data_IF_380695377831
#
_entry.id   IF_380695377831
#
_cell.length_a   1.000
_cell.length_b   1.000
_cell.length_c   1.000
_cell.angle_alpha   90.00
_cell.angle_beta   90.00
_cell.angle_gamma   90.00
#
_symmetry.space_group_name_H-M   'P 1'
#
loop_
_entity.id
_entity.type
_entity.pdbx_description
1 polymer ?
#
# COMPACT_ATOMS: atom_id res chain seq x y z
N UNK A 1 7.96 16.53 12.34
CA UNK A 1 6.96 15.01 11.73
C UNK A 1 5.44 15.89 10.93
N UNK A 2 5.48 15.75 9.54
CA UNK A 2 4.43 16.18 8.42
C UNK A 2 3.37 14.96 8.31
N UNK A 3 2.33 15.73 7.99
CA UNK A 3 1.39 14.90 7.01
C UNK A 3 1.63 15.36 5.48
N UNK A 4 1.68 13.94 5.12
CA UNK A 4 2.17 14.29 3.59
C UNK A 4 0.49 14.29 2.32
N UNK A 5 0.10 12.95 2.70
CA UNK A 5 -0.79 12.79 2.06
C UNK A 5 -2.23 11.63 2.17
N UNK A 6 -3.13 11.70 2.08
CA UNK A 6 -4.03 10.70 2.13
C UNK A 6 -4.41 9.71 1.08
N UNK A 7 -3.42 8.05 1.63
CA UNK A 7 -3.96 7.00 1.13
C UNK A 7 -5.51 5.76 1.14
N UNK A 8 -5.71 6.72 1.73
CA UNK A 8 -7.06 5.16 1.86
C UNK A 8 -8.03 5.38 2.98
N UNK A 9 -8.55 4.01 3.31
CA UNK A 9 -9.34 4.02 4.60
C UNK A 9 -8.45 3.13 5.74
N UNK A 10 -8.39 3.50 6.83
CA UNK A 10 -8.43 2.59 7.89
C UNK A 10 -9.66 1.54 8.61
N UNK A 11 -8.94 -0.27 7.75
CA UNK A 11 -10.20 -1.09 8.59
C UNK A 11 -10.49 -1.31 9.89
N UNK A 12 -10.07 -0.85 10.89
CA UNK A 12 -10.44 -0.50 12.42
C UNK A 12 -11.22 0.37 12.44
N UNK A 13 -11.64 1.71 12.22
CA UNK A 13 -12.18 2.85 12.64
C UNK A 13 -12.93 3.57 11.19
N UNK A 14 -12.90 3.17 10.04
CA UNK A 14 -13.29 3.57 9.01
C UNK A 14 -12.91 4.81 8.59
N UNK A 15 -11.62 5.52 9.39
CA UNK A 15 -11.20 6.94 9.37
C UNK A 15 -9.84 7.04 7.93
N UNK A 16 -9.71 8.17 7.86
CA UNK A 16 -8.50 8.39 6.77
C UNK A 16 -7.00 8.10 7.43
N UNK A 17 -6.44 7.00 6.85
CA UNK A 17 -5.24 7.07 6.86
C UNK A 17 -4.46 7.93 5.68
N UNK A 18 -3.20 8.59 6.68
CA UNK A 18 -2.29 9.54 5.82
C UNK A 18 -0.88 9.14 6.06
N UNK A 19 -0.15 9.46 4.80
CA UNK A 19 1.64 9.22 4.79
C UNK A 19 2.24 10.20 6.05
N UNK A 20 2.69 10.04 6.94
CA UNK A 20 4.03 11.00 7.78
C UNK A 20 5.23 10.54 7.58
N UNK A 21 5.81 12.04 7.67
CA UNK A 21 7.40 11.80 7.32
C UNK A 21 7.99 12.34 8.68
N UNK A 22 8.68 11.66 9.09
CA UNK A 22 9.85 11.84 10.00
C UNK A 22 10.92 13.04 9.45
N UNK A 23 11.25 14.13 10.37
CA UNK A 23 12.45 14.50 10.47
C UNK A 23 13.78 13.86 10.02
N UNK A 24 13.71 12.26 10.18
CA UNK A 24 15.29 11.38 9.62
C UNK A 24 14.67 10.96 8.26
N UNK A 25 13.40 11.57 7.93
CA UNK A 25 12.75 11.08 6.24
C UNK A 25 12.63 10.03 6.58
N UNK A 26 11.74 9.03 7.27
CA UNK A 26 11.20 8.01 7.57
C UNK A 26 10.10 8.33 7.11
N UNK A 27 9.33 7.43 6.55
CA UNK A 27 7.45 7.47 5.93
C UNK A 27 7.25 6.30 6.95
N UNK A 28 5.49 6.62 7.02
CA UNK A 28 5.18 5.63 7.76
C UNK A 28 3.49 5.90 7.94
N UNK A 29 2.67 4.76 6.83
CA UNK A 29 1.17 4.93 7.17
C UNK A 29 0.76 5.30 8.96
N UNK A 30 -0.74 6.15 8.89
CA UNK A 30 -0.98 5.97 10.01
C UNK A 30 -2.61 6.69 10.17
N UNK A 31 -3.38 6.01 10.69
CA UNK A 31 -4.69 6.67 11.29
C UNK A 31 -4.76 7.81 12.20
N UNK A 32 -4.76 8.73 12.01
CA UNK A 32 -5.25 9.74 13.17
C UNK A 32 -6.44 9.66 14.69
N UNK A 33 -6.90 8.87 14.44
CA UNK A 33 -8.50 8.32 15.08
C UNK A 33 -7.84 7.31 15.96
N UNK A 34 -7.50 5.86 15.24
CA UNK A 34 -7.34 4.72 16.05
C UNK A 34 -5.92 4.16 16.58
N UNK A 35 -5.14 5.06 16.01
CA UNK A 35 -3.92 5.03 16.09
C UNK A 35 -2.96 4.22 15.43
N UNK A 36 -3.72 2.79 14.80
CA UNK A 36 -2.75 2.04 13.84
C UNK A 36 -1.78 3.02 12.70
N UNK A 37 -0.88 2.07 12.53
CA UNK A 37 0.49 2.68 12.18
C UNK A 37 1.28 1.45 11.42
N UNK A 38 1.73 1.72 10.23
CA UNK A 38 2.82 0.76 9.54
C UNK A 38 4.23 1.59 8.88
N UNK A 39 4.96 0.72 8.60
CA UNK A 39 6.18 0.73 7.91
C UNK A 39 5.62 1.28 6.22
N UNK A 40 6.29 2.50 5.34
CA UNK A 40 6.50 2.91 4.19
C UNK A 40 7.89 2.59 3.65
N UNK A 41 8.21 2.59 2.52
CA UNK A 41 9.29 2.57 1.88
C UNK A 41 10.20 4.08 1.98
N UNK A 42 11.01 4.21 2.34
CA UNK A 42 11.91 5.61 2.48
C UNK A 42 11.72 6.23 1.45
N UNK A 43 12.22 5.83 0.03
CA UNK A 43 12.61 6.12 -1.17
C UNK A 43 11.02 5.72 -1.83
N UNK A 44 10.97 6.96 -3.18
CA UNK A 44 10.08 6.56 -4.24
C UNK A 44 8.76 7.83 -4.10
N UNK A 45 8.08 7.64 -5.19
CA UNK A 45 6.26 8.11 -5.03
C UNK A 45 5.92 6.97 -4.30
N UNK A 46 5.09 7.61 -3.76
CA UNK A 46 3.71 6.68 -3.02
C UNK A 46 2.65 7.36 -3.72
N UNK A 47 1.88 6.60 -4.24
CA UNK A 47 0.07 6.87 -4.21
C UNK A 47 -0.74 5.57 -3.48
N UNK A 48 -1.90 5.87 -3.73
CA UNK A 48 -2.66 4.72 -3.21
C UNK A 48 -3.54 3.95 -4.78
N UNK A 49 -3.10 3.06 -4.49
CA UNK A 49 -3.93 2.03 -6.14
C UNK A 49 -5.53 2.04 -5.70
N UNK A 50 -6.47 2.37 -4.84
CA UNK A 50 -6.92 2.36 -5.07
C UNK A 50 -7.90 1.04 -4.60
N UNK A 51 -6.79 -0.16 -4.49
CA UNK A 51 -7.35 -1.63 -4.00
C UNK A 51 -6.97 -1.46 -2.53
N UNK A 52 -7.70 -2.52 -2.05
CA UNK A 52 -7.47 -3.05 -0.54
C UNK A 52 -6.88 -4.59 -0.50
N UNK A 53 -6.42 -4.57 0.57
CA UNK A 53 -5.43 -5.69 0.29
C UNK A 53 -6.92 -6.82 1.22
N UNK A 54 -7.04 -7.51 1.01
CA UNK A 54 -8.36 -8.90 1.02
C UNK A 54 -8.26 -9.02 2.51
N UNK A 55 -6.91 -9.54 3.02
CA UNK A 55 -6.85 -9.95 3.86
C UNK A 55 -6.63 -8.98 5.60
N UNK A 56 -6.05 -7.97 5.34
CA UNK A 56 -5.94 -7.24 6.11
C UNK A 56 -7.02 -5.88 5.99
N UNK A 57 -7.86 -5.29 4.93
CA UNK A 57 -8.30 -4.58 4.79
C UNK A 57 -7.31 -3.11 4.50
N UNK A 58 -6.58 -3.09 4.51
CA UNK A 58 -5.34 -1.97 4.40
C UNK A 58 -5.16 -1.89 2.64
N UNK A 59 -4.71 -0.21 2.75
CA UNK A 59 -4.87 0.32 1.50
C UNK A 59 -3.81 -0.90 0.51
N UNK A 60 -3.90 -0.93 -0.63
CA UNK A 60 -2.79 -1.15 -1.55
C UNK A 60 -2.16 0.47 -1.99
N UNK A 61 -0.43 0.57 -1.79
CA UNK A 61 -0.09 1.32 -2.21
C UNK A 61 0.68 1.05 -3.77
N UNK A 62 0.54 2.35 -4.54
CA UNK A 62 2.19 1.96 -5.18
C UNK A 62 3.15 2.56 -5.45
N UNK A 63 4.66 1.98 -5.33
CA UNK A 63 6.00 3.02 -5.07
C UNK A 63 6.46 2.57 -6.71
N UNK A 64 6.93 4.13 -7.16
CA UNK A 64 7.44 4.53 -7.74
C UNK A 64 8.74 4.99 -7.44
N UNK A 65 9.88 4.47 -8.29
CA UNK A 65 11.12 4.72 -8.06
C UNK A 65 11.96 4.99 -9.73
N UNK A 66 12.87 5.96 -9.78
CA UNK A 66 13.19 6.59 -10.97
C UNK A 66 13.75 5.79 -11.99
N UNK A 67 14.66 4.25 -11.40
CA UNK A 67 15.42 3.24 -11.76
C UNK A 67 14.56 2.32 -11.72
N UNK A 68 14.05 1.96 -11.29
CA UNK A 68 13.40 0.65 -10.93
C UNK A 68 11.98 0.75 -11.56
N UNK A 69 11.22 -0.64 -11.86
CA UNK A 69 9.69 -0.91 -11.96
C UNK A 69 8.80 -0.49 -10.73
N UNK A 70 8.06 -0.03 -11.08
CA UNK A 70 6.74 0.18 -10.16
C UNK A 70 6.35 -0.96 -9.13
N UNK A 71 6.02 -0.95 -7.75
CA UNK A 71 5.81 -2.15 -6.92
C UNK A 71 4.59 -1.57 -6.34
N UNK A 72 3.69 -2.71 -6.01
CA UNK A 72 2.91 -2.77 -4.86
C UNK A 72 3.53 -2.94 -3.41
N UNK A 73 3.13 -2.49 -2.46
CA UNK A 73 3.36 -2.48 -1.13
C UNK A 73 2.08 -2.21 -0.51
N UNK A 74 2.08 -3.04 0.70
CA UNK A 74 1.30 -3.29 1.41
C UNK A 74 1.56 -3.69 2.87
N UNK A 75 1.55 -3.63 4.22
CA UNK A 75 1.59 -3.81 5.55
C UNK A 75 2.48 -5.02 5.68
N UNK A 76 1.07 -5.79 4.89
CA UNK A 76 1.80 -7.73 5.34
C UNK A 76 1.11 -8.17 4.06
N UNK A 77 1.68 -9.32 4.22
CA UNK A 77 0.78 -9.88 2.77
C UNK A 77 -0.39 -10.31 2.91
N UNK A 78 -0.95 -9.96 1.27
CA UNK A 78 -1.99 -9.84 1.06
C UNK A 78 -3.17 -10.90 0.63
N UNK A 79 -2.28 -11.94 0.83
CA UNK A 79 -2.82 -13.55 0.64
C UNK A 79 -1.71 -14.58 1.20
N UNK A 80 -2.59 -15.57 1.68
CA UNK A 80 -1.99 -16.85 2.37
C UNK A 80 -1.46 -17.75 1.46
N UNK A 81 -2.04 -17.86 -0.34
CA UNK A 81 -1.33 -19.01 -0.74
C UNK A 81 0.10 -19.27 -0.21
N UNK A 82 0.36 -20.55 -0.21
CA UNK A 82 1.58 -21.13 -0.41
C UNK A 82 2.47 -21.10 -1.73
N UNK A 83 1.47 -21.38 -3.01
CA UNK A 83 2.00 -21.19 -4.15
C UNK A 83 2.07 -19.72 -4.61
N UNK A 84 2.69 -19.26 -5.38
CA UNK A 84 2.40 -17.54 -5.66
C UNK A 84 1.89 -17.87 -6.97
N UNK A 85 1.59 -19.15 -7.67
CA UNK A 85 1.66 -19.08 -9.62
C UNK A 85 0.08 -19.90 -9.41
N UNK A 86 -0.05 -20.44 -8.12
CA UNK A 86 -2.11 -21.30 -8.16
C UNK A 86 -2.52 -20.02 -7.75
N UNK A 87 -2.57 -18.68 -6.81
CA UNK A 87 -3.07 -18.00 -6.08
C UNK A 87 -4.37 -17.14 -7.11
N UNK A 88 -5.16 -17.89 -6.89
CA UNK A 88 -5.92 -17.05 -7.80
C UNK A 88 -6.59 -15.43 -7.64
N UNK A 89 -6.77 -15.12 -6.34
CA UNK A 89 -6.75 -13.43 -5.38
C UNK A 89 -5.44 -13.07 -6.23
N UNK A 90 -4.31 -13.34 -6.37
CA UNK A 90 -3.31 -13.08 -6.69
C UNK A 90 -3.43 -12.54 -7.94
N UNK A 91 -3.57 -13.65 -8.54
CA UNK A 91 -4.27 -13.06 -10.51
C UNK A 91 -4.99 -12.38 -10.48
N UNK A 92 -6.09 -12.23 -10.30
CA UNK A 92 -7.17 -11.43 -9.91
C UNK A 92 -6.37 -9.99 -10.12
N UNK A 93 -6.17 -9.63 -8.42
CA UNK A 93 -5.49 -8.44 -8.51
C UNK A 93 -4.16 -8.15 -9.46
N UNK A 94 -3.43 -8.81 -9.88
CA UNK A 94 -2.53 -8.28 -10.76
C UNK A 94 -3.47 -8.14 -12.04
N UNK A 95 -4.48 -9.00 -12.62
CA UNK A 95 -5.40 -8.20 -13.32
C UNK A 95 -6.19 -7.07 -13.35
N UNK A 96 -6.57 -6.57 -12.54
CA UNK A 96 -7.27 -5.21 -11.82
C UNK A 96 -5.59 -4.33 -11.76
N UNK A 97 -4.59 -4.56 -11.90
CA UNK A 97 -3.38 -3.98 -11.50
C UNK A 97 -2.66 -3.76 -13.18
N UNK A 98 -2.75 -4.42 -13.98
CA UNK A 98 -2.60 -4.02 -15.38
C UNK A 98 -3.82 -3.27 -16.24
N UNK A 99 -5.29 -3.20 -15.97
CA UNK A 99 -6.28 -2.54 -15.94
C UNK A 99 -6.38 -1.08 -15.66
N UNK A 100 -5.49 -0.97 -14.03
CA UNK A 100 -4.83 0.71 -14.19
C UNK A 100 -3.78 1.16 -14.80
N UNK A 101 -2.99 0.63 -15.82
CA UNK A 101 -1.78 0.69 -16.55
C UNK A 101 -0.76 0.84 -15.45
N UNK A 102 -0.60 0.16 -14.18
CA UNK A 102 0.31 0.65 -13.28
C UNK A 102 1.12 -0.86 -13.69
N UNK A 103 2.19 -0.76 -14.51
CA UNK A 103 3.11 -1.73 -14.51
C UNK A 103 4.68 -2.15 -13.91
N UNK A 104 3.73 -3.08 -13.24
CA UNK A 104 4.59 -3.10 -11.94
C UNK A 104 4.53 -4.82 -11.35
N UNK A 105 5.59 -5.49 -12.29
CA UNK A 105 6.06 -6.94 -11.40
C UNK A 105 7.32 -7.22 -10.96
#
# INVERSE_FOLDING_TARGET
MRKIEEIGTCPQCECSISIFKTNNYKRFAKCEVCGMSYALPKRGKISSSGLVCPRQNVPVLIVEKPSQKAYFWADQPCFSCIDADKCEQKNELISEFKALEVYGY
#
